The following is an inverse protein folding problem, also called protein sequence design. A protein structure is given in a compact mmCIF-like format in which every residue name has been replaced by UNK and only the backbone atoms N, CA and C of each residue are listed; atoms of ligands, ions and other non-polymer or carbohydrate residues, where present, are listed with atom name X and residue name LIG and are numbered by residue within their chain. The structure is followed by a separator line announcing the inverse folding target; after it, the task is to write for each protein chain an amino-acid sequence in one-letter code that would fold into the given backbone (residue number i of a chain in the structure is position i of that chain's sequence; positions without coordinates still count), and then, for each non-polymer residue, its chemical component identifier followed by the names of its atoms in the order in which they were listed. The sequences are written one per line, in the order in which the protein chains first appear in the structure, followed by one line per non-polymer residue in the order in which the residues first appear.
data_IF_027942345516
#
_entry.id   IF_027942345516
#
_cell.length_a   1.000
_cell.length_b   1.000
_cell.length_c   1.000
_cell.angle_alpha   90.00
_cell.angle_beta   90.00
_cell.angle_gamma   90.00
#
_symmetry.space_group_name_H-M   'P 1'
#
loop_
_entity.id
_entity.type
_entity.pdbx_description
1 polymer ?
#
# COMPACT_ATOMS: atom_id res chain seq x y z
N UNK A 1 -9.88 80.69 -31.44
CA UNK A 1 -10.34 80.48 -29.93
C UNK A 1 -10.74 79.60 -29.67
N UNK A 2 -10.37 78.22 -29.92
CA UNK A 2 -11.40 77.44 -28.39
C UNK A 2 -10.35 75.97 -28.40
N UNK A 3 -9.74 76.23 -27.05
CA UNK A 3 -8.80 74.76 -26.41
C UNK A 3 -9.75 73.41 -26.50
N UNK A 4 -8.77 72.82 -27.16
CA UNK A 4 -9.03 71.64 -26.60
C UNK A 4 -7.88 70.83 -26.08
N UNK A 5 -8.43 70.10 -24.75
CA UNK A 5 -7.48 69.94 -23.21
C UNK A 5 -7.03 68.64 -23.38
N UNK A 6 -5.62 68.28 -23.44
CA UNK A 6 -5.21 67.35 -22.74
C UNK A 6 -5.93 66.71 -21.86
N UNK A 7 -6.80 64.85 -22.32
CA UNK A 7 -6.53 64.19 -21.28
C UNK A 7 -5.66 62.82 -21.57
N UNK A 8 -4.84 62.65 -20.42
CA UNK A 8 -3.81 62.07 -20.56
C UNK A 8 -4.30 60.77 -19.49
N UNK A 9 -5.05 59.90 -19.82
CA UNK A 9 -5.26 58.36 -19.26
C UNK A 9 -4.12 57.63 -18.84
N UNK A 10 -3.77 58.16 -17.31
CA UNK A 10 -2.93 57.27 -16.66
C UNK A 10 -2.90 55.67 -16.43
N UNK A 11 -3.30 54.98 -17.27
CA UNK A 11 -3.40 53.59 -17.11
C UNK A 11 -2.50 52.70 -15.71
N UNK A 12 -3.16 52.66 -14.63
CA UNK A 12 -2.49 52.17 -13.67
C UNK A 12 -2.30 50.82 -13.52
N UNK A 13 -0.75 50.26 -14.26
CA UNK A 13 -1.05 48.75 -13.99
C UNK A 13 -0.60 48.46 -12.36
N UNK A 14 -2.01 48.04 -11.64
CA UNK A 14 -1.65 47.09 -10.57
C UNK A 14 -0.97 45.97 -10.78
N UNK A 15 -0.28 45.63 -11.02
CA UNK A 15 0.81 44.06 -10.91
C UNK A 15 0.02 43.72 -9.41
N UNK A 16 -0.78 43.15 -8.87
CA UNK A 16 -0.98 41.53 -8.42
C UNK A 16 0.12 40.87 -8.26
N UNK A 17 1.70 41.47 -7.68
CA UNK A 17 2.24 40.52 -7.31
C UNK A 17 1.57 39.93 -6.27
N UNK A 18 0.89 38.04 -6.94
CA UNK A 18 0.65 37.40 -5.52
C UNK A 18 2.03 36.88 -5.23
N UNK A 19 1.88 36.24 -3.92
CA UNK A 19 3.01 35.90 -3.39
C UNK A 19 3.20 34.61 -4.12
N UNK A 20 4.07 34.14 -4.66
CA UNK A 20 4.24 32.61 -5.28
C UNK A 20 4.10 31.71 -3.80
N UNK A 21 3.30 30.83 -3.60
CA UNK A 21 2.98 30.31 -2.33
C UNK A 21 3.46 29.23 -3.21
N UNK A 22 4.92 28.87 -2.81
CA UNK A 22 5.43 27.97 -2.70
C UNK A 22 4.90 26.84 -2.28
N UNK A 23 4.35 25.80 -3.75
CA UNK A 23 3.80 24.95 -3.14
C UNK A 23 5.01 24.45 -2.65
N UNK A 24 5.13 23.79 -1.22
CA UNK A 24 5.65 22.91 -0.47
C UNK A 24 5.44 21.67 -0.82
N UNK A 25 6.13 20.72 -1.43
CA UNK A 25 6.19 19.88 -2.03
C UNK A 25 5.38 18.90 -0.20
N UNK A 26 4.54 18.72 -0.31
CA UNK A 26 4.00 17.48 0.92
C UNK A 26 5.22 16.64 0.62
N UNK A 27 5.84 16.68 1.20
CA UNK A 27 6.85 15.69 1.17
C UNK A 27 5.59 13.79 2.06
N UNK A 28 5.73 12.78 1.44
CA UNK A 28 4.71 12.12 1.29
C UNK A 28 5.00 11.36 2.86
N UNK A 29 4.63 11.11 3.70
CA UNK A 29 5.08 10.98 5.11
C UNK A 29 5.56 9.36 4.78
N UNK A 30 5.45 8.82 4.23
CA UNK A 30 5.83 7.30 3.23
C UNK A 30 6.07 7.03 2.19
N UNK A 31 6.66 5.83 2.02
CA UNK A 31 7.29 5.32 0.59
C UNK A 31 6.60 4.33 0.47
N UNK A 32 5.92 3.86 -0.42
CA UNK A 32 5.57 1.93 -0.61
C UNK A 32 6.77 1.62 -1.57
N UNK A 33 6.93 0.88 -1.07
CA UNK A 33 8.26 -0.11 -1.49
C UNK A 33 7.51 -1.60 -2.59
N UNK A 34 7.61 -1.29 -3.76
CA UNK A 34 7.57 -1.89 -4.75
C UNK A 34 8.20 -3.54 -4.69
N UNK A 35 7.44 -4.70 -4.38
CA UNK A 35 7.72 -5.67 -4.50
C UNK A 35 7.58 -6.58 -5.80
N UNK A 36 8.57 -6.84 -6.50
CA UNK A 36 8.04 -7.75 -7.86
C UNK A 36 8.00 -9.09 -7.59
N UNK A 37 7.47 -9.89 -8.53
CA UNK A 37 7.74 -11.07 -8.25
C UNK A 37 9.83 -11.72 -8.45
N UNK A 38 9.63 -12.76 -8.08
CA UNK A 38 11.13 -13.27 -8.06
C UNK A 38 12.19 -12.15 -6.87
N UNK A 39 13.24 -12.04 -7.12
CA UNK A 39 14.01 -11.59 -5.82
C UNK A 39 13.68 -10.20 -5.62
N UNK A 40 13.75 -9.48 -4.69
CA UNK A 40 14.20 -7.90 -4.41
C UNK A 40 14.72 -7.63 -3.24
N UNK A 41 15.57 -6.51 -3.09
CA UNK A 41 16.75 -6.07 -2.35
C UNK A 41 15.87 -4.73 -1.89
N UNK A 42 16.04 -5.21 -0.33
CA UNK A 42 15.68 -3.82 0.36
C UNK A 42 16.29 -4.28 1.49
N UNK A 43 16.46 -2.61 2.30
CA UNK A 43 16.95 -2.98 4.07
C UNK A 43 15.84 -2.67 4.77
N UNK A 44 15.39 -4.02 5.73
CA UNK A 44 14.38 -3.81 6.45
C UNK A 44 14.52 -3.28 7.46
N UNK A 45 15.95 -3.76 8.49
CA UNK A 45 16.18 -2.85 9.48
C UNK A 45 17.02 -1.86 9.32
N UNK A 46 17.43 -1.65 8.78
CA UNK A 46 18.35 0.06 8.28
C UNK A 46 19.49 -0.18 8.77
N UNK A 47 20.22 -1.07 8.88
CA UNK A 47 21.72 -1.67 9.06
C UNK A 47 22.50 -0.98 8.12
N UNK A 48 22.17 -1.12 7.32
CA UNK A 48 22.94 -0.81 5.42
C UNK A 48 23.02 -1.88 4.60
N UNK A 49 22.82 -2.98 5.31
CA UNK A 49 22.92 -4.00 4.46
C UNK A 49 21.31 -4.25 3.60
N UNK A 50 21.79 -4.86 2.92
CA UNK A 50 20.08 -5.01 1.93
C UNK A 50 19.78 -6.20 2.20
N UNK A 51 18.73 -6.64 2.82
CA UNK A 51 17.71 -7.87 3.24
C UNK A 51 17.19 -8.12 1.48
N UNK A 52 16.74 -9.64 1.80
CA UNK A 52 15.96 -10.55 0.49
C UNK A 52 14.42 -10.37 0.75
N UNK A 53 13.50 -9.91 0.10
CA UNK A 53 12.28 -10.13 -0.48
C UNK A 53 12.02 -11.23 -1.35
N UNK A 54 11.48 -12.10 -1.25
CA UNK A 54 11.36 -12.70 -2.54
C UNK A 54 9.97 -13.80 -2.67
N UNK A 55 9.51 -12.76 -3.99
CA UNK A 55 7.84 -13.13 -4.09
C UNK A 55 7.78 -13.85 -4.86
N UNK A 56 6.65 -14.98 -5.02
CA UNK A 56 6.34 -15.77 -6.09
C UNK A 56 4.98 -15.91 -6.32
N UNK A 57 4.99 -16.10 -7.85
CA UNK A 57 3.25 -16.37 -8.28
C UNK A 57 3.08 -17.72 -8.65
N UNK A 58 2.28 -17.88 -7.87
CA UNK A 58 1.89 -19.67 -9.00
C UNK A 58 0.65 -20.13 -9.26
N UNK A 59 0.33 -20.34 -10.07
CA UNK A 59 -1.08 -20.46 -10.76
C UNK A 59 -1.65 -21.85 -10.75
N UNK A 60 -2.91 -22.13 -10.50
CA UNK A 60 -3.56 -23.28 -9.99
C UNK A 60 -4.30 -23.88 -11.57
N UNK A 61 -3.60 -25.12 -11.65
CA UNK A 61 -4.12 -26.02 -12.56
C UNK A 61 -5.77 -25.84 -13.28
N UNK A 62 -6.61 -24.89 -12.37
CA UNK A 62 -7.60 -25.05 -12.66
C UNK A 62 -8.79 -23.58 -12.82
N UNK A 63 -7.58 -22.74 -13.89
CA UNK A 63 -8.60 -21.92 -14.30
C UNK A 63 -8.43 -20.37 -13.49
N UNK A 64 -7.55 -19.09 -13.75
CA UNK A 64 -7.89 -18.07 -13.26
C UNK A 64 -7.52 -17.80 -11.74
N UNK A 65 -6.79 -17.85 -10.68
CA UNK A 65 -6.75 -18.53 -9.28
C UNK A 65 -4.76 -17.66 -9.80
N UNK A 66 -4.67 -16.61 -8.87
CA UNK A 66 -3.15 -16.45 -8.67
C UNK A 66 -3.14 -16.64 -7.28
N UNK A 67 -2.02 -17.09 -7.00
CA UNK A 67 -2.02 -16.75 -5.43
C UNK A 67 0.26 -16.37 -5.16
N UNK A 68 0.24 -15.28 -4.71
CA UNK A 68 1.70 -15.00 -4.69
C UNK A 68 1.92 -14.79 -3.20
N UNK A 69 3.26 -15.73 -3.38
CA UNK A 69 3.84 -15.77 -1.83
C UNK A 69 4.76 -14.80 -1.93
N UNK A 70 5.05 -14.18 -0.02
CA UNK A 70 5.94 -13.26 -0.01
C UNK A 70 6.91 -14.19 1.19
N UNK A 71 8.17 -13.87 1.22
CA UNK A 71 9.24 -14.19 2.34
C UNK A 71 9.93 -13.38 2.15
N UNK A 72 10.70 -13.15 3.48
CA UNK A 72 10.93 -11.91 4.32
C UNK A 72 12.86 -12.59 4.88
N UNK A 73 13.66 -12.21 4.50
CA UNK A 73 14.93 -12.55 5.14
C UNK A 73 16.20 -11.72 5.26
N UNK A 74 16.19 -11.62 7.19
CA UNK A 74 17.37 -10.47 7.28
C UNK A 74 18.89 -10.96 6.71
N UNK A 75 19.44 -10.06 5.80
CA UNK A 75 20.90 -10.24 5.93
C UNK A 75 22.03 -9.96 7.20
N UNK A 76 22.49 -10.29 7.42
CA UNK A 76 23.19 -10.02 8.31
C UNK A 76 25.04 -10.26 7.49
N UNK A 77 25.73 -9.96 8.73
CA UNK A 77 27.62 -9.41 8.13
C UNK A 77 27.81 -11.22 7.70
N UNK A 78 27.42 -12.10 8.04
CA UNK A 78 27.73 -13.73 7.60
C UNK A 78 26.43 -14.85 7.79
N UNK A 79 25.36 -14.70 7.82
CA UNK A 79 23.98 -15.49 7.58
C UNK A 79 22.74 -14.89 7.08
N UNK A 80 22.42 -15.55 6.72
CA UNK A 80 20.89 -14.91 6.03
C UNK A 80 20.11 -15.79 6.79
N UNK A 81 18.57 -15.02 7.66
CA UNK A 81 17.75 -15.16 8.88
C UNK A 81 16.32 -14.80 8.17
N UNK A 82 15.85 -15.88 8.35
CA UNK A 82 14.20 -15.82 8.42
C UNK A 82 13.78 -14.81 8.77
N UNK A 83 12.78 -13.61 8.43
CA UNK A 83 11.95 -12.95 9.64
C UNK A 83 10.81 -13.12 9.77
N UNK A 84 10.19 -13.96 10.63
CA UNK A 84 8.63 -14.51 11.09
C UNK A 84 7.86 -13.05 11.06
N UNK A 85 6.55 -13.90 10.53
CA UNK A 85 5.36 -12.80 10.27
C UNK A 85 4.51 -13.88 11.95
N UNK A 86 4.14 -12.31 12.15
CA UNK A 86 3.28 -13.13 13.26
C UNK A 86 1.69 -13.48 12.52
N UNK A 87 1.49 -14.73 13.06
CA UNK A 87 0.24 -15.08 12.28
C UNK A 87 -1.16 -13.90 12.92
N UNK A 88 -2.10 -13.63 11.95
CA UNK A 88 -3.04 -12.63 12.89
C UNK A 88 -4.24 -13.49 13.88
N UNK A 89 -4.68 -14.57 13.16
CA UNK A 89 -5.55 -15.80 14.34
C UNK A 89 -4.44 -16.20 15.52
N UNK A 90 -3.44 -16.19 15.62
CA UNK A 90 -2.55 -16.61 16.89
C UNK A 90 -1.94 -18.08 16.59
N UNK A 91 -2.39 -18.95 15.70
CA UNK A 91 -1.32 -19.83 14.99
C UNK A 91 -0.24 -19.71 14.84
N UNK A 92 0.89 -19.93 15.69
CA UNK A 92 2.18 -19.45 15.15
C UNK A 92 2.48 -18.02 13.84
N UNK A 93 3.84 -18.47 13.70
CA UNK A 93 4.43 -17.57 12.48
C UNK A 93 4.66 -18.14 11.20
N UNK A 94 3.67 -17.33 10.36
CA UNK A 94 3.96 -17.97 9.24
C UNK A 94 5.18 -17.89 8.51
N UNK A 95 5.46 -18.65 7.24
CA UNK A 95 7.05 -18.20 7.13
C UNK A 95 6.44 -17.58 5.65
N UNK A 96 5.99 -17.32 5.01
CA UNK A 96 4.85 -16.71 4.19
C UNK A 96 3.72 -15.61 4.06
N UNK A 97 3.75 -14.49 3.72
CA UNK A 97 1.69 -14.04 3.33
C UNK A 97 1.83 -14.57 1.88
N UNK A 98 1.00 -14.97 2.10
CA UNK A 98 0.09 -15.27 0.81
C UNK A 98 -0.97 -14.47 0.01
N UNK A 99 -0.76 -13.73 -0.93
CA UNK A 99 -1.99 -13.20 -1.84
C UNK A 99 -2.64 -13.78 -2.39
N UNK A 100 -4.05 -13.51 -2.71
CA UNK A 100 -4.80 -14.57 -3.88
C UNK A 100 -5.48 -13.12 -4.43
N UNK A 101 -5.07 -13.37 -5.98
CA UNK A 101 -6.06 -12.61 -7.36
C UNK A 101 -7.03 -13.68 -7.81
N UNK A 102 -8.06 -13.45 -8.26
CA UNK A 102 -9.02 -14.11 -9.27
C UNK A 102 -8.90 -13.20 -10.46
N UNK A 103 -9.05 -14.24 -11.91
CA UNK A 103 -9.33 -13.86 -13.19
C UNK A 103 -10.49 -13.45 -13.40
N UNK A 104 -11.17 -12.09 -13.88
CA UNK A 104 -12.34 -11.86 -13.41
C UNK A 104 -12.40 -10.65 -12.47
N UNK A 105 -13.69 -9.66 -13.20
CA UNK A 105 -14.29 -8.26 -12.57
C UNK A 105 -14.38 -8.65 -11.22
N UNK A 106 -15.03 -7.15 -10.99
CA UNK A 106 -16.08 -7.69 -9.50
C UNK A 106 -17.27 -6.68 -10.12
N UNK A 107 -18.62 -7.41 -9.40
CA UNK A 107 -19.61 -6.74 -9.96
C UNK A 107 -19.93 -7.04 -11.27
N UNK A 108 -20.80 -6.01 -11.87
CA UNK A 108 -20.72 -5.88 -13.28
C UNK A 108 -20.29 -5.76 -14.30
N UNK A 109 -18.76 -4.82 -13.68
CA UNK A 109 -17.55 -4.26 -14.56
C UNK A 109 -16.48 -5.89 -14.97
N UNK A 110 -16.59 -5.68 -16.00
CA UNK A 110 -16.40 -6.92 -16.94
C UNK A 110 -14.99 -6.10 -17.11
N UNK A 111 -14.54 -4.67 -17.48
CA UNK A 111 -13.72 -4.16 -17.46
C UNK A 111 -12.29 -4.65 -17.18
N UNK A 112 -12.44 -4.93 -15.49
CA UNK A 112 -11.37 -5.73 -14.91
C UNK A 112 -10.86 -7.15 -15.47
N UNK A 113 -9.29 -6.87 -15.84
CA UNK A 113 -9.21 -8.70 -15.83
C UNK A 113 -8.94 -9.36 -14.88
N UNK A 114 -8.66 -9.04 -13.65
CA UNK A 114 -7.91 -9.32 -12.19
C UNK A 114 -9.13 -8.50 -11.41
N UNK A 115 -8.97 -9.02 -10.21
CA UNK A 115 -9.29 -9.00 -8.87
C UNK A 115 -8.83 -9.03 -7.83
N UNK A 116 -8.20 -8.22 -7.23
CA UNK A 116 -7.39 -9.03 -6.10
C UNK A 116 -7.80 -9.31 -4.73
N UNK A 117 -8.45 -10.29 -3.80
CA UNK A 117 -9.16 -10.76 -2.71
C UNK A 117 -8.21 -10.79 -1.69
N UNK A 118 -6.85 -10.49 -2.00
CA UNK A 118 -6.19 -10.00 -0.59
C UNK A 118 -4.71 -9.39 -1.07
N UNK A 119 -4.11 -8.37 -0.56
CA UNK A 119 -3.20 -7.85 -1.34
C UNK A 119 -2.18 -7.55 0.28
N UNK A 120 -0.99 -7.08 -0.59
CA UNK A 120 -0.17 -6.70 0.44
C UNK A 120 1.12 -5.24 -0.35
N UNK A 121 1.45 -4.73 1.29
CA UNK A 121 1.97 -3.38 0.81
C UNK A 121 3.30 -3.06 2.07
N UNK A 122 3.95 -3.35 1.45
CA UNK A 122 5.45 -2.99 2.10
C UNK A 122 5.71 -1.56 2.35
N UNK A 123 5.74 -0.49 3.05
CA UNK A 123 5.60 0.87 3.06
C UNK A 123 6.71 0.46 4.41
N UNK A 124 7.54 1.94 4.22
CA UNK A 124 8.64 2.84 4.79
C UNK A 124 8.15 4.16 5.32
N UNK A 125 8.63 4.07 6.89
CA UNK A 125 8.08 5.68 7.45
C UNK A 125 8.83 5.72 8.08
N UNK A 126 9.03 7.50 8.40
CA UNK A 126 10.11 7.59 9.00
C UNK A 126 10.92 6.76 10.96
N UNK A 127 9.50 6.47 11.29
CA UNK A 127 9.86 5.76 12.62
C UNK A 127 9.74 4.09 12.33
N UNK A 128 9.65 3.14 11.11
CA UNK A 128 10.27 2.10 11.21
C UNK A 128 9.68 1.74 9.42
N UNK A 129 9.32 0.22 9.30
CA UNK A 129 9.26 -0.57 8.37
C UNK A 129 7.63 -1.51 9.17
N UNK A 130 6.49 -0.96 7.35
CA UNK A 130 5.77 -1.46 8.05
C UNK A 130 4.95 -2.48 6.81
N UNK A 131 4.56 -3.57 6.95
CA UNK A 131 3.47 -4.75 6.05
C UNK A 131 2.47 -4.25 6.54
N UNK A 132 1.25 -4.09 5.31
CA UNK A 132 -0.24 -3.61 5.52
C UNK A 132 -0.60 -4.86 4.78
N UNK A 133 -1.11 -6.22 5.26
CA UNK A 133 -1.71 -6.93 4.47
C UNK A 133 -3.41 -6.76 4.30
N UNK A 134 -4.29 -7.12 3.34
CA UNK A 134 -5.75 -6.66 2.94
C UNK A 134 -6.58 -8.23 2.98
N UNK A 135 -7.41 -8.42 3.81
CA UNK A 135 -8.11 -9.98 3.09
C UNK A 135 -9.73 -9.39 2.88
N UNK A 136 -10.05 -9.53 1.79
CA UNK A 136 -11.72 -9.33 1.28
C UNK A 136 -12.12 -10.48 2.31
N UNK A 137 -13.66 -9.99 3.18
CA UNK A 137 -14.29 -10.55 4.08
C UNK A 137 -15.76 -10.51 3.59
N UNK A 138 -16.39 -11.52 3.20
CA UNK A 138 -17.33 -11.66 2.83
C UNK A 138 -18.33 -12.15 3.67
N UNK A 139 -19.55 -11.93 3.66
CA UNK A 139 -20.82 -12.77 4.35
C UNK A 139 -20.95 -13.51 3.52
N UNK A 140 -21.56 -15.19 4.66
CA UNK A 140 -21.91 -16.27 3.95
C UNK A 140 -22.47 -16.44 2.45
N UNK A 141 -23.63 -15.34 2.54
CA UNK A 141 -24.71 -15.18 1.08
C UNK A 141 -23.77 -14.64 0.70
N UNK A 142 -22.57 -13.95 0.25
CA UNK A 142 -22.35 -13.19 -0.92
C UNK A 142 -21.04 -14.24 -1.60
N UNK A 143 -20.63 -13.59 -3.00
CA UNK A 143 -19.49 -14.02 -3.34
C UNK A 143 -18.59 -13.68 -3.49
N UNK A 144 -17.34 -13.93 -2.34
CA UNK A 144 -16.04 -13.43 -2.30
C UNK A 144 -15.56 -12.64 -3.76
N UNK A 145 -15.65 -13.55 -5.01
CA UNK A 145 -14.76 -12.79 -6.33
C UNK A 145 -15.74 -11.71 -6.27
N UNK A 146 -17.06 -11.67 -7.07
CA UNK A 146 -17.71 -11.12 -7.69
C UNK A 146 -18.06 -9.31 -6.91
N UNK A 147 -18.65 -9.89 -5.79
CA UNK A 147 -19.35 -9.03 -4.80
C UNK A 147 -18.36 -7.88 -4.08
N UNK A 148 -19.15 -6.81 -3.64
CA UNK A 148 -18.02 -5.78 -3.11
C UNK A 148 -18.42 -6.20 -1.61
N UNK A 149 -17.42 -6.51 -1.15
CA UNK A 149 -17.11 -6.63 0.71
C UNK A 149 -16.23 -5.95 1.34
N UNK A 150 -16.37 -6.08 2.70
CA UNK A 150 -15.11 -5.17 3.18
C UNK A 150 -14.18 -5.90 3.40
N UNK A 151 -13.47 -5.19 4.01
CA UNK A 151 -11.92 -5.81 3.87
C UNK A 151 -11.12 -5.88 5.35
N UNK A 152 -10.87 -7.36 6.04
CA UNK A 152 -10.11 -6.87 7.21
C UNK A 152 -8.61 -6.55 6.40
N UNK A 153 -7.61 -5.78 7.39
CA UNK A 153 -6.63 -5.13 7.63
C UNK A 153 -5.73 -5.09 8.87
N UNK A 154 -4.89 -6.02 8.17
CA UNK A 154 -3.57 -6.27 9.38
C UNK A 154 -2.78 -5.61 8.80
N UNK A 155 -1.89 -4.65 10.41
CA UNK A 155 -0.89 -3.74 10.21
C UNK A 155 0.14 -4.36 10.66
N UNK A 156 1.21 -4.59 10.04
CA UNK A 156 2.55 -5.24 10.68
C UNK A 156 3.57 -4.10 11.27
N UNK A 157 4.32 -4.52 12.16
CA UNK A 157 5.84 -3.42 12.23
C UNK A 157 7.19 -4.03 12.30
N UNK A 158 7.80 -4.31 11.88
CA UNK A 158 9.30 -4.68 11.85
C UNK A 158 9.36 -4.73 13.00
N UNK A 159 9.76 -5.20 13.86
CA UNK A 159 10.80 -5.33 15.17
C UNK A 159 11.86 -5.64 15.10
N UNK A 160 13.24 -5.23 15.24
CA UNK A 160 14.54 -5.34 15.08
C UNK A 160 14.90 -6.71 16.42
N UNK A 161 14.45 -6.25 17.58
CA UNK A 161 14.46 -7.33 18.70
C UNK A 161 14.66 -8.43 18.42
N UNK A 162 12.90 -8.37 18.15
CA UNK A 162 12.17 -9.84 17.97
C UNK A 162 12.47 -10.31 16.50
N UNK A 163 13.10 -9.69 15.85
CA UNK A 163 13.59 -9.72 14.58
C UNK A 163 12.31 -10.27 13.70
N UNK A 164 11.10 -9.80 13.50
CA UNK A 164 9.52 -10.12 12.84
C UNK A 164 8.48 -8.96 12.77
N UNK A 165 7.99 -9.73 12.14
CA UNK A 165 6.97 -8.40 11.74
C UNK A 165 5.70 -8.47 12.84
N UNK A 166 5.46 -7.96 13.54
CA UNK A 166 4.41 -7.78 14.86
C UNK A 166 3.67 -7.21 14.21
N UNK A 167 2.21 -7.92 15.20
CA UNK A 167 0.75 -7.34 14.59
C UNK A 167 0.97 -6.30 15.53
N UNK A 168 0.58 -4.91 15.12
CA UNK A 168 0.24 -3.38 15.75
C UNK A 168 -0.87 -3.07 15.57
N UNK A 169 -1.99 -3.39 14.77
CA UNK A 169 -3.46 -3.66 14.55
C UNK A 169 -4.11 -4.36 13.55
N UNK A 170 -5.32 -4.67 14.04
CA UNK A 170 -6.29 -4.91 13.16
C UNK A 170 -7.45 -4.42 13.20
N UNK A 171 -7.86 -4.02 12.05
CA UNK A 171 -8.92 -3.74 11.74
C UNK A 171 -9.79 -3.86 10.60
N UNK A 172 -10.82 -3.53 10.18
CA UNK A 172 -12.23 -3.87 9.43
C UNK A 172 -12.30 -2.53 8.35
N UNK A 173 -12.64 -2.31 7.33
CA UNK A 173 -13.10 -1.62 6.56
C UNK A 173 -14.41 -1.16 6.58
N UNK A 174 -14.73 -0.20 6.76
CA UNK A 174 -16.40 0.58 6.50
C UNK A 174 -16.87 0.23 5.65
N UNK A 175 -16.07 0.80 4.55
CA UNK A 175 -16.91 0.67 3.06
C UNK A 175 -16.73 -0.44 2.47
N UNK A 176 -17.07 -1.00 1.39
CA UNK A 176 -17.21 -1.96 0.87
C UNK A 176 -16.17 -1.79 -0.38
N UNK A 177 -15.67 -2.41 -1.01
CA UNK A 177 -14.38 -2.45 -1.91
C UNK A 177 -14.71 -3.71 -2.87
N UNK A 178 -14.32 -3.59 -4.25
CA UNK A 178 -14.21 -4.71 -4.81
C UNK A 178 -12.89 -5.36 -4.57
N UNK A 179 -11.85 -4.64 -4.60
CA UNK A 179 -10.29 -5.04 -4.90
C UNK A 179 -9.19 -4.59 -3.86
N UNK A 180 -8.43 -5.58 -3.07
CA UNK A 180 -7.43 -5.45 -2.30
C UNK A 180 -6.70 -3.92 -2.64
N UNK A 181 -6.46 -3.49 -3.81
CA UNK A 181 -4.97 -2.57 -4.42
C UNK A 181 -6.16 -1.28 -3.75
N UNK A 182 -7.57 -1.59 -3.89
CA UNK A 182 -8.66 -0.12 -3.63
C UNK A 182 -8.78 -0.24 -2.33
N UNK A 183 -8.49 -0.31 -1.50
CA UNK A 183 -7.96 -0.65 -0.16
C UNK A 183 -6.73 -0.32 0.29
N UNK A 184 -6.00 -0.78 0.04
CA UNK A 184 -4.22 -0.64 0.01
C UNK A 184 -3.90 1.25 -0.94
N UNK A 185 -4.70 1.98 -1.51
CA UNK A 185 -3.97 3.02 -1.81
C UNK A 185 -3.70 3.77 -0.88
N UNK A 186 -2.33 5.12 -1.60
CA UNK A 186 -1.70 6.14 -0.64
C UNK A 186 -2.41 6.46 0.16
N UNK A 187 -4.04 7.20 0.07
CA UNK A 187 -4.42 7.84 0.87
C UNK A 187 -5.76 7.26 2.26
N UNK A 188 -5.95 6.36 1.97
CA UNK A 188 -6.61 5.35 2.65
C UNK A 188 -5.33 4.82 3.65
N UNK A 189 -4.25 4.38 3.21
CA UNK A 189 -2.88 3.60 4.26
C UNK A 189 -2.69 4.95 5.15
N UNK A 190 -3.04 6.34 4.91
CA UNK A 190 -2.71 7.25 5.86
C UNK A 190 -3.88 7.23 6.92
N UNK A 191 -4.88 6.99 6.67
CA UNK A 191 -6.23 6.76 7.46
C UNK A 191 -5.76 5.52 8.13
N UNK A 192 -5.25 3.79 7.79
CA UNK A 192 -5.46 3.16 8.68
C UNK A 192 -4.29 3.26 9.76
N UNK A 193 -3.13 4.19 9.42
CA UNK A 193 -2.71 3.87 10.10
C UNK A 193 -2.28 5.47 11.01
N UNK A 194 -3.59 6.58 11.38
CA UNK A 194 -3.67 7.57 12.03
C UNK A 194 -4.07 7.39 13.42
N UNK A 195 -4.23 5.90 13.74
CA UNK A 195 -4.47 5.19 14.97
C UNK A 195 -4.11 3.94 15.99
#
# INVERSE_FOLDING_TARGET
MRRFKNFWILSVFILFILPKHGFTEEKDPFKIIQIKNGINYFDINNDGIKDLIISADFLTPFGGNIYTAYSFYRKGKTHLSYIPIEVADGNGAEANIYTYTKVGGCGNDMSKEETNISGLRLIKFKNGIYLIYAKKKCNENKNTFTDKCPFSVVIYQYDDEDRAFIIKKKSQTKKIYCDADEVLRKDLIIELLKY
#
